data_IF_569544236075
#
_entry.id   IF_569544236075
#
_cell.length_a   1.000
_cell.length_b   1.000
_cell.length_c   1.000
_cell.angle_alpha   90.00
_cell.angle_beta   90.00
_cell.angle_gamma   90.00
#
_symmetry.space_group_name_H-M   'P 1'
#
loop_
_entity.id
_entity.type
_entity.pdbx_description
1 polymer ?
#
# COMPACT_ATOMS: atom_id res chain seq x y z
N UNK A 1 7.04 10.09 11.29
CA UNK A 1 7.70 10.80 10.52
C UNK A 1 8.39 12.26 11.31
N UNK A 2 7.37 12.47 12.15
CA UNK A 2 8.01 13.78 13.24
C UNK A 2 9.09 13.32 14.39
N UNK A 3 8.99 12.13 14.66
CA UNK A 3 9.94 11.48 15.49
C UNK A 3 11.41 11.33 14.64
N UNK A 4 11.42 11.61 13.18
CA UNK A 4 12.37 11.83 12.44
C UNK A 4 12.99 13.12 12.13
N UNK A 5 12.16 14.26 12.28
CA UNK A 5 12.20 15.75 12.39
C UNK A 5 11.89 16.21 10.88
N UNK A 6 11.17 15.14 10.38
CA UNK A 6 10.06 15.27 8.75
C UNK A 6 9.07 16.32 9.68
N UNK A 7 8.56 17.50 8.84
CA UNK A 7 7.45 18.64 9.27
C UNK A 7 7.18 18.46 7.61
N UNK A 8 5.64 17.45 6.89
CA UNK A 8 4.65 17.56 5.99
C UNK A 8 4.28 19.60 6.11
N UNK A 9 4.22 19.66 4.87
CA UNK A 9 3.91 21.42 4.61
C UNK A 9 2.21 21.20 4.19
N UNK A 10 1.48 20.01 4.31
CA UNK A 10 -0.16 19.30 4.30
C UNK A 10 -0.78 18.47 4.79
N UNK A 11 -1.31 18.68 6.34
CA UNK A 11 -1.66 17.92 6.98
C UNK A 11 -2.83 16.38 6.49
N UNK A 12 -2.69 16.28 7.65
CA UNK A 12 -2.84 13.89 6.91
C UNK A 12 -4.55 14.42 6.67
N UNK A 13 -5.73 14.96 6.90
CA UNK A 13 -6.62 15.42 6.59
C UNK A 13 -6.68 16.04 5.07
N UNK A 14 -5.95 16.69 4.74
CA UNK A 14 -6.44 17.34 3.40
C UNK A 14 -5.76 16.63 2.34
N UNK A 15 -4.29 15.15 3.22
CA UNK A 15 -4.00 14.43 2.13
C UNK A 15 -5.22 13.08 1.99
N UNK A 16 -5.66 13.01 2.84
CA UNK A 16 -7.08 11.93 3.00
C UNK A 16 -8.10 12.68 1.67
N UNK A 17 -8.63 13.68 2.17
CA UNK A 17 -9.16 14.18 1.23
C UNK A 17 -8.62 14.13 -0.15
N UNK A 18 -7.54 14.92 -0.19
CA UNK A 18 -6.89 14.55 -1.99
C UNK A 18 -7.31 13.58 -2.36
N UNK A 19 -6.51 12.12 -1.53
CA UNK A 19 -6.91 10.52 -2.49
C UNK A 19 -8.49 10.73 -2.76
N UNK A 20 -9.56 11.05 -1.79
CA UNK A 20 -10.78 10.85 -2.01
C UNK A 20 -11.27 11.36 -3.65
N UNK A 21 -10.73 12.36 -3.74
CA UNK A 21 -11.03 13.25 -4.50
C UNK A 21 -10.36 13.22 -6.20
N UNK A 22 -9.30 11.63 -5.99
CA UNK A 22 -9.50 10.99 -7.03
C UNK A 22 -9.99 10.14 -7.99
N UNK A 23 -11.40 9.84 -6.94
CA UNK A 23 -12.65 8.92 -7.69
C UNK A 23 -12.16 7.89 -7.97
N UNK A 24 -12.94 6.94 -9.58
CA UNK A 24 -12.60 6.14 -9.72
C UNK A 24 -11.12 5.42 -9.98
N UNK A 25 -10.47 5.30 -9.71
CA UNK A 25 -8.65 5.35 -10.17
C UNK A 25 -7.82 3.89 -9.66
N UNK A 26 -7.68 3.11 -10.40
CA UNK A 26 -6.93 2.00 -10.53
C UNK A 26 -5.63 2.78 -9.76
N UNK A 27 -4.79 2.66 -8.55
CA UNK A 27 -3.56 2.33 -8.06
C UNK A 27 -2.52 2.00 -9.02
N UNK A 28 -1.46 2.28 -9.07
CA UNK A 28 -0.28 1.71 -10.10
C UNK A 28 0.06 0.02 -9.68
N UNK A 29 -0.15 -0.01 -8.11
CA UNK A 29 -0.03 -1.64 -7.99
C UNK A 29 -1.29 -2.49 -7.62
N UNK A 30 -1.80 -1.88 -8.28
CA UNK A 30 -3.28 -2.69 -8.29
C UNK A 30 -3.23 -3.21 -10.09
N UNK A 31 -2.79 -2.40 -10.90
CA UNK A 31 -2.63 -2.39 -12.52
C UNK A 31 -1.31 -3.33 -12.59
N UNK A 32 -0.73 -3.15 -12.09
CA UNK A 32 0.87 -4.56 -11.85
C UNK A 32 0.27 -5.87 -11.29
N UNK A 33 -0.95 -6.04 -10.07
CA UNK A 33 -1.77 -7.32 -9.56
C UNK A 33 -2.25 -7.43 -10.83
N UNK A 34 -2.86 -6.94 -11.41
CA UNK A 34 -3.92 -7.49 -12.34
C UNK A 34 -3.11 -8.16 -13.69
N UNK A 35 -1.57 -7.55 -14.42
CA UNK A 35 -1.12 -7.30 -14.91
C UNK A 35 0.21 -8.84 -14.66
N UNK A 36 -0.01 -9.18 -13.22
CA UNK A 36 0.85 -10.59 -12.75
C UNK A 36 2.54 -9.85 -12.23
N UNK A 37 2.37 -8.53 -12.31
CA UNK A 37 3.80 -7.90 -11.51
C UNK A 37 3.86 -8.14 -10.48
N UNK A 38 4.89 -8.37 -9.95
CA UNK A 38 5.40 -8.44 -8.38
C UNK A 38 4.79 -6.66 -8.19
N UNK A 39 4.43 -6.44 -6.81
CA UNK A 39 3.89 -5.37 -5.88
C UNK A 39 5.00 -4.28 -5.31
N UNK A 40 5.30 -3.27 -5.52
CA UNK A 40 6.25 -2.36 -4.51
C UNK A 40 5.95 -2.27 -2.99
N UNK A 41 5.29 -2.95 -2.24
CA UNK A 41 4.85 -3.32 -0.63
C UNK A 41 6.11 -3.01 0.04
N UNK A 42 7.05 -3.66 -0.42
CA UNK A 42 8.10 -3.55 1.10
C UNK A 42 8.97 -1.74 0.93
N UNK A 43 8.42 -1.17 -0.56
CA UNK A 43 8.99 -0.10 -0.37
C UNK A 43 8.17 0.83 0.03
N UNK A 44 6.97 0.72 0.30
CA UNK A 44 5.71 1.72 0.70
C UNK A 44 5.47 1.25 1.87
N UNK A 45 5.02 -0.10 2.15
CA UNK A 45 5.02 -0.32 3.84
C UNK A 45 5.68 -0.88 4.71
N UNK A 46 6.67 -1.88 3.69
CA UNK A 46 7.79 -2.36 4.58
C UNK A 46 9.05 -1.04 5.03
N UNK A 47 9.11 -0.31 4.14
CA UNK A 47 10.04 1.01 5.11
C UNK A 47 9.44 1.65 6.18
N UNK A 48 8.02 1.91 5.90
CA UNK A 48 7.66 2.74 7.05
C UNK A 48 6.96 1.72 8.35
N UNK A 49 7.33 -0.03 8.63
CA UNK A 49 7.16 -0.25 9.50
C UNK A 49 8.13 -0.19 10.36
N UNK A 50 9.39 -0.40 9.19
CA UNK A 50 11.27 -0.18 9.84
C UNK A 50 11.35 0.71 10.02
N UNK A 51 10.90 2.26 10.08
CA UNK A 51 11.09 3.58 10.82
C UNK A 51 10.00 3.11 11.97
N UNK A 52 8.74 2.44 12.16
CA UNK A 52 8.11 2.36 12.98
C UNK A 52 9.12 1.56 14.43
N UNK A 53 9.79 0.29 13.72
CA UNK A 53 10.78 0.02 14.71
C UNK A 53 11.86 0.47 15.23
N UNK A 54 12.48 1.45 14.43
CA UNK A 54 13.97 2.81 14.43
C UNK A 54 13.36 3.67 15.73
N UNK A 55 12.09 3.66 15.52
CA UNK A 55 11.38 4.99 16.82
C UNK A 55 10.57 4.55 17.49
N UNK A 56 10.29 3.07 17.97
CA UNK A 56 9.80 2.94 18.88
C UNK A 56 8.45 3.18 18.37
N UNK A 57 7.73 3.55 17.69
CA UNK A 57 6.44 3.47 17.36
C UNK A 57 5.47 1.96 16.99
N UNK A 58 4.63 1.78 17.62
CA UNK A 58 4.02 0.37 16.88
C UNK A 58 3.07 1.00 15.59
N UNK A 59 3.27 0.07 14.73
CA UNK A 59 2.62 0.02 13.24
C UNK A 59 1.52 -0.84 13.20
N UNK A 60 0.95 -1.50 14.32
CA UNK A 60 -0.15 -2.69 14.25
C UNK A 60 -0.72 -3.07 13.29
N UNK A 61 -1.70 -2.13 12.67
CA UNK A 61 -2.92 -1.91 10.84
C UNK A 61 -1.72 -1.68 9.94
N UNK A 62 -0.25 -1.23 9.82
CA UNK A 62 0.59 -1.56 8.71
C UNK A 62 0.98 -2.73 8.60
N UNK A 63 1.54 -3.63 9.74
CA UNK A 63 1.74 -4.80 9.85
C UNK A 63 0.95 -5.88 9.26
N UNK A 64 -0.16 -5.69 9.62
CA UNK A 64 -1.95 -6.73 8.79
C UNK A 64 -1.79 -6.19 7.39
N UNK A 65 -1.55 -5.11 7.16
CA UNK A 65 -2.22 -5.08 5.80
C UNK A 65 -0.58 -5.26 4.89
N UNK A 66 0.56 -5.10 5.15
CA UNK A 66 1.67 -5.39 4.80
C UNK A 66 1.59 -7.13 4.62
N UNK A 67 1.53 -7.80 5.49
CA UNK A 67 1.63 -9.22 6.01
C UNK A 67 0.58 -9.92 4.64
N UNK A 68 -0.60 -9.33 4.48
CA UNK A 68 -1.39 -9.45 3.85
C UNK A 68 -1.12 -9.45 1.92
N UNK A 69 -1.12 -8.18 2.24
CA UNK A 69 -0.62 -7.82 0.45
C UNK A 69 0.47 -8.42 0.23
N UNK A 70 1.65 -8.55 0.54
CA UNK A 70 2.80 -9.48 0.58
C UNK A 70 2.55 -10.99 0.01
N UNK A 71 1.67 -11.28 1.42
CA UNK A 71 1.21 -12.67 0.70
C UNK A 71 0.14 -13.13 -0.40
N UNK A 72 -0.58 -12.02 -0.74
CA UNK A 72 -1.08 -11.86 -2.33
C UNK A 72 -0.10 -11.89 -3.44
N UNK A 73 0.73 -10.99 -3.12
CA UNK A 73 2.18 -10.60 -3.84
C UNK A 73 2.71 -11.99 -4.27
N UNK A 74 2.62 -12.66 -3.06
CA UNK A 74 3.44 -14.26 -3.36
C UNK A 74 2.96 -15.43 -4.15
N UNK A 75 1.50 -15.37 -3.81
CA UNK A 75 0.74 -16.20 -4.36
C UNK A 75 0.39 -16.29 -6.03
N UNK A 76 0.42 -14.87 -6.23
CA UNK A 76 0.22 -14.15 -7.93
C UNK A 76 1.39 -14.76 -8.48
N UNK A 77 2.83 -13.97 -7.98
CA UNK A 77 4.21 -14.71 -8.91
C UNK A 77 4.22 -16.03 -8.46
N UNK A 78 3.92 -16.80 -7.72
CA UNK A 78 4.20 -18.60 -7.45
C UNK A 78 3.46 -19.30 -8.46
N UNK A 79 2.03 -18.56 -8.54
CA UNK A 79 1.41 -19.15 -9.39
C UNK A 79 1.45 -18.90 -11.12
N UNK A 80 2.59 -17.75 -11.10
CA UNK A 80 2.95 -16.86 -12.84
C UNK A 80 1.43 -16.45 -13.27
N UNK A 81 0.36 -16.23 -12.27
CA UNK A 81 -0.78 -16.00 -12.61
C UNK A 81 -0.84 -14.43 -12.80
N UNK A 82 -2.44 -13.79 -12.85
CA UNK A 82 -2.91 -12.19 -12.48
C UNK A 82 -3.89 -12.65 -11.96
N UNK A 83 -4.59 -11.55 -11.13
CA UNK A 83 -5.51 -11.43 -10.28
C UNK A 83 -7.02 -10.70 -11.30
N UNK A 84 -7.86 -11.66 -11.41
CA UNK A 84 -8.79 -11.18 -12.03
C UNK A 84 -9.61 -11.04 -11.09
N UNK A 85 -10.35 -9.60 -10.43
CA UNK A 85 -11.02 -9.61 -9.70
C UNK A 85 -12.47 -9.46 -10.58
N UNK A 86 -13.28 -9.99 -10.35
CA UNK A 86 -14.80 -9.87 -11.13
C UNK A 86 -15.05 -8.04 -10.94
N UNK A 87 -16.05 -8.47 -12.21
CA UNK A 87 -16.20 -6.58 -12.31
C UNK A 87 -17.10 -6.05 -11.08
N UNK A 88 -16.81 -5.72 -10.05
CA UNK A 88 -17.62 -4.46 -9.12
C UNK A 88 -18.05 -3.56 -9.74
N UNK A 89 -18.99 -3.66 -9.48
CA UNK A 89 -19.55 -2.26 -10.64
C UNK A 89 -19.23 -1.02 -9.47
N UNK A 90 -17.97 -0.79 -10.04
CA UNK A 90 -17.55 0.45 -9.60
C UNK A 90 -16.28 1.02 -10.48
N UNK A 91 -15.53 0.40 -10.86
CA UNK A 91 -14.43 0.75 -11.53
C UNK A 91 -14.93 1.15 -13.50
#
# INVERSE_FOLDING_TARGET
AEKLGVTFRVDIERRIAGAEKVGKHKTSMLQDLEAGRSLEIDALLGSVIELGGITGTPTPCLNTVYALTKYLDQNVQDSKGNLILPVAAGY
#
